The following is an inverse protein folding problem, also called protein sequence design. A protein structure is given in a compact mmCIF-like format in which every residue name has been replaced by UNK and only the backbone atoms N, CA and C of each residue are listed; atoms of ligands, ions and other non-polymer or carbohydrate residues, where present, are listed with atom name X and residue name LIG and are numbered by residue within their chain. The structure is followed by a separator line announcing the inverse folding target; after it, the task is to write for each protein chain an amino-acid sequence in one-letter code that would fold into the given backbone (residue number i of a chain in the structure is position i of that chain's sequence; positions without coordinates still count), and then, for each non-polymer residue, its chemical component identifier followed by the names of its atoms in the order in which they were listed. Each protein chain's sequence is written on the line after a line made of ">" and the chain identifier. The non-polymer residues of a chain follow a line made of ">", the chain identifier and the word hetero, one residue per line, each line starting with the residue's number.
data_IF_208424956622
#
_entry.id   IF_208424956622
#
_cell.length_a   1.000
_cell.length_b   1.000
_cell.length_c   1.000
_cell.angle_alpha   90.00
_cell.angle_beta   90.00
_cell.angle_gamma   90.00
#
_symmetry.space_group_name_H-M   'P 1'
#
loop_
_entity.id
_entity.type
_entity.pdbx_description
1 polymer ?
#
# COMPACT_ATOMS: atom_id res chain seq x y z
N UNK A 1 -9.59 11.39 0.26
CA UNK A 1 -10.94 11.57 0.05
C UNK A 1 -10.90 12.89 -1.43
N UNK A 2 -11.39 12.03 -2.53
CA UNK A 2 -11.15 13.18 -3.64
C UNK A 2 -12.73 13.87 -3.50
N UNK A 3 -12.81 15.30 -3.05
CA UNK A 3 -13.98 15.66 -2.06
C UNK A 3 -14.53 16.06 -3.89
N UNK A 4 -14.37 15.93 -4.93
CA UNK A 4 -15.27 17.12 -6.12
C UNK A 4 -15.89 15.84 -6.85
N UNK A 5 -14.68 14.63 -6.36
CA UNK A 5 -15.85 13.02 -7.10
C UNK A 5 -16.68 12.54 -5.95
N UNK A 6 -17.18 13.22 -4.72
CA UNK A 6 -18.07 13.12 -4.03
C UNK A 6 -19.11 14.02 -3.90
N UNK A 7 -19.04 15.19 -4.32
CA UNK A 7 -19.89 16.55 -4.50
C UNK A 7 -20.56 16.15 -5.91
N UNK A 8 -20.05 15.84 -7.34
CA UNK A 8 -20.60 15.59 -8.14
C UNK A 8 -21.34 13.83 -8.24
N UNK A 9 -21.78 13.20 -7.55
CA UNK A 9 -22.68 12.32 -7.35
C UNK A 9 -23.93 13.03 -6.30
N UNK A 10 -23.30 13.62 -5.88
CA UNK A 10 -24.69 14.13 -4.43
C UNK A 10 -25.30 15.06 -4.82
N UNK A 11 -24.83 16.11 -5.88
CA UNK A 11 -25.44 17.23 -6.57
C UNK A 11 -26.80 16.52 -7.33
N UNK A 12 -26.86 15.88 -8.52
CA UNK A 12 -28.30 15.15 -8.74
C UNK A 12 -28.68 14.78 -7.71
N UNK A 13 -28.44 14.21 -6.45
CA UNK A 13 -29.13 13.61 -5.62
C UNK A 13 -30.21 14.31 -5.15
N UNK A 14 -29.41 15.35 -4.56
CA UNK A 14 -29.97 16.53 -3.85
C UNK A 14 -31.21 17.53 -5.03
N UNK A 15 -30.95 17.65 -5.82
CA UNK A 15 -32.07 18.29 -6.76
C UNK A 15 -32.91 17.19 -6.76
N UNK A 16 -32.43 15.55 -6.90
CA UNK A 16 -33.79 14.32 -6.83
C UNK A 16 -34.50 14.98 -5.63
N UNK A 17 -33.99 14.97 -4.35
CA UNK A 17 -35.09 14.55 -3.30
C UNK A 17 -35.70 16.18 -2.83
N UNK A 18 -34.62 17.53 -3.27
CA UNK A 18 -35.30 18.62 -3.53
C UNK A 18 -37.46 18.18 -4.43
N UNK A 19 -36.66 17.43 -5.23
CA UNK A 19 -37.47 17.49 -6.61
C UNK A 19 -39.11 16.51 -5.49
N UNK A 20 -38.52 15.55 -4.92
CA UNK A 20 -39.43 14.36 -4.18
C UNK A 20 -39.70 15.64 -3.37
N UNK A 21 -39.52 16.47 -2.84
CA UNK A 21 -39.75 17.12 -1.96
C UNK A 21 -41.22 18.08 -2.40
N UNK A 22 -41.09 18.33 -3.30
CA UNK A 22 -41.88 19.31 -4.31
C UNK A 22 -42.90 18.63 -4.63
N UNK A 23 -42.64 17.26 -4.63
CA UNK A 23 -44.54 16.08 -4.79
C UNK A 23 -44.72 16.08 -3.59
N UNK A 24 -44.16 15.99 -2.32
CA UNK A 24 -45.30 15.75 -1.26
C UNK A 24 -46.01 17.40 -1.33
N UNK A 25 -45.16 18.43 -1.52
CA UNK A 25 -45.99 19.41 -1.23
C UNK A 25 -46.91 19.94 -2.08
N UNK A 26 -47.15 19.83 -3.50
CA UNK A 26 -48.01 19.62 -4.37
C UNK A 26 -49.40 19.26 -3.84
N UNK A 27 -49.09 17.40 -3.35
CA UNK A 27 -49.74 16.44 -2.67
C UNK A 27 -50.49 16.89 -1.61
N UNK A 28 -49.64 17.71 -0.79
CA UNK A 28 -50.58 17.91 0.72
C UNK A 28 -51.39 19.12 0.28
N UNK A 29 -50.56 19.86 -0.55
CA UNK A 29 -51.84 21.51 -1.50
C UNK A 29 -52.69 20.81 -2.44
N UNK A 30 -53.22 19.61 -2.90
CA UNK A 30 -54.52 19.51 -3.23
C UNK A 30 -55.64 19.39 -2.85
N UNK A 31 -56.67 19.60 -3.67
CA UNK A 31 -58.29 18.74 -3.24
C UNK A 31 -58.65 17.70 -3.73
N UNK A 32 -58.27 17.06 -2.80
CA UNK A 32 -58.83 15.33 -2.78
C UNK A 32 -60.58 15.41 -2.91
N UNK A 33 -60.08 14.91 -3.36
CA UNK A 33 -62.21 14.68 -3.66
C UNK A 33 -63.04 13.43 -3.32
N UNK A 34 -63.41 13.28 -1.98
CA UNK A 34 -63.22 12.57 -0.46
C UNK A 34 -64.25 11.47 -1.31
N UNK A 35 -65.07 11.20 -2.22
CA UNK A 35 -65.52 9.92 -2.74
C UNK A 35 -65.20 9.03 -3.35
N UNK A 36 -63.37 9.98 -4.11
CA UNK A 36 -62.99 9.13 -5.30
C UNK A 36 -61.61 8.92 -5.13
N UNK A 37 -61.16 9.82 -3.67
CA UNK A 37 -59.56 9.64 -3.34
C UNK A 37 -58.69 10.54 -4.97
N UNK A 38 -58.98 10.71 -5.43
CA UNK A 38 -58.45 11.60 -6.71
C UNK A 38 -57.91 13.17 -6.51
N UNK A 39 -56.40 13.19 -7.10
CA UNK A 39 -56.30 14.68 -6.28
C UNK A 39 -55.91 15.53 -7.93
N UNK A 40 -56.47 16.33 -7.66
CA UNK A 40 -56.72 17.54 -8.68
C UNK A 40 -55.56 18.25 -9.49
N UNK A 41 -54.38 17.86 -8.44
CA UNK A 41 -53.20 19.30 -8.87
C UNK A 41 -52.02 18.31 -9.64
N UNK A 42 -52.28 17.45 -10.75
CA UNK A 42 -52.03 16.71 -11.48
C UNK A 42 -50.91 17.33 -12.55
N UNK A 43 -51.03 18.23 -13.08
CA UNK A 43 -50.16 19.07 -13.48
C UNK A 43 -49.01 19.22 -13.45
N UNK A 44 -48.93 19.32 -12.08
CA UNK A 44 -47.79 20.10 -11.09
C UNK A 44 -47.28 18.89 -10.85
N UNK A 45 -47.51 17.98 -10.06
CA UNK A 45 -46.77 16.34 -9.61
C UNK A 45 -46.27 15.44 -10.53
N UNK A 46 -46.78 15.57 -11.83
CA UNK A 46 -45.82 14.91 -12.74
C UNK A 46 -44.65 15.70 -13.46
N UNK A 47 -44.06 16.81 -13.30
CA UNK A 47 -42.81 16.85 -13.93
C UNK A 47 -41.83 16.74 -12.65
N UNK A 48 -42.58 17.40 -11.87
CA UNK A 48 -41.16 16.83 -10.29
C UNK A 48 -41.14 15.06 -9.97
N UNK A 49 -42.22 14.34 -10.62
CA UNK A 49 -41.87 12.79 -10.55
C UNK A 49 -40.59 12.47 -11.45
N UNK A 50 -41.16 12.96 -12.60
CA UNK A 50 -40.47 12.76 -14.03
C UNK A 50 -39.03 13.22 -13.77
N UNK A 51 -38.85 14.50 -13.08
CA UNK A 51 -37.52 15.03 -13.05
C UNK A 51 -36.43 14.80 -11.57
N UNK A 52 -37.49 14.25 -10.70
CA UNK A 52 -37.08 13.35 -9.35
C UNK A 52 -36.14 11.61 -9.99
N UNK A 53 -36.91 11.14 -11.17
CA UNK A 53 -36.07 10.05 -11.57
C UNK A 53 -35.28 10.21 -12.32
N UNK A 54 -35.22 11.25 -13.43
CA UNK A 54 -33.85 11.41 -14.48
C UNK A 54 -33.14 11.86 -12.90
N UNK A 55 -32.57 12.67 -12.25
CA UNK A 55 -31.91 13.13 -11.12
C UNK A 55 -31.15 11.84 -10.21
N UNK A 56 -32.07 11.30 -9.95
CA UNK A 56 -31.58 9.84 -9.18
C UNK A 56 -30.83 9.04 -10.05
N UNK A 57 -31.75 8.83 -11.53
CA UNK A 57 -31.19 7.64 -12.21
C UNK A 57 -29.60 8.52 -12.67
N UNK A 58 -29.24 9.73 -13.04
CA UNK A 58 -28.18 10.61 -12.86
C UNK A 58 -26.81 10.33 -11.63
N UNK A 59 -27.50 10.38 -10.70
CA UNK A 59 -26.75 9.96 -9.67
C UNK A 59 -26.44 8.49 -9.59
N UNK A 60 -27.56 7.39 -10.13
CA UNK A 60 -27.03 6.24 -10.10
C UNK A 60 -25.43 5.66 -11.18
N UNK A 61 -26.01 6.33 -12.22
CA UNK A 61 -25.00 6.19 -13.16
C UNK A 61 -23.30 6.72 -12.44
N UNK A 62 -23.55 8.14 -11.66
CA UNK A 62 -22.50 8.56 -11.80
C UNK A 62 -21.51 7.37 -10.43
N UNK A 63 -22.55 6.85 -9.75
CA UNK A 63 -21.86 6.08 -8.44
C UNK A 63 -21.63 4.64 -8.94
N UNK A 64 -22.43 4.12 -10.08
CA UNK A 64 -21.62 3.45 -10.92
C UNK A 64 -20.22 3.41 -11.74
N UNK A 65 -19.92 4.67 -12.47
CA UNK A 65 -18.79 4.94 -12.74
C UNK A 65 -17.71 5.12 -11.65
N UNK A 66 -18.11 5.56 -11.00
CA UNK A 66 -16.82 6.07 -9.66
C UNK A 66 -16.75 4.09 -9.00
N UNK A 67 -17.18 3.37 -9.12
CA UNK A 67 -17.57 1.96 -7.84
C UNK A 67 -16.32 1.37 -9.18
N UNK A 68 -16.79 2.00 -10.56
CA UNK A 68 -15.66 1.01 -11.69
C UNK A 68 -14.37 1.50 -11.38
N UNK A 69 -14.28 2.99 -11.28
CA UNK A 69 -13.08 3.92 -11.08
C UNK A 69 -12.00 3.58 -9.44
N UNK A 70 -12.82 3.01 -8.62
CA UNK A 70 -12.56 2.41 -7.39
C UNK A 70 -11.92 0.42 -7.69
N UNK A 71 -12.62 0.05 -8.59
CA UNK A 71 -12.43 -1.22 -8.43
C UNK A 71 -11.11 -1.08 -9.60
N UNK A 72 -11.05 -0.59 -10.44
CA UNK A 72 -9.68 -0.25 -11.54
C UNK A 72 -8.45 -0.40 -10.96
N UNK A 73 -8.62 1.22 -9.70
CA UNK A 73 -7.15 1.38 -8.80
C UNK A 73 -7.36 0.38 -7.78
N UNK A 74 -8.09 -0.50 -7.27
CA UNK A 74 -7.99 -1.27 -6.40
C UNK A 74 -7.39 -2.82 -7.07
N UNK A 75 -7.54 -2.98 -7.93
CA UNK A 75 -6.75 -3.80 -8.95
C UNK A 75 -5.22 -3.41 -9.14
N UNK A 76 -5.14 -1.63 -9.93
CA UNK A 76 -3.57 -1.55 -10.16
C UNK A 76 -2.55 -1.38 -8.54
N UNK A 77 -3.53 -1.09 -7.27
CA UNK A 77 -2.55 -0.96 -6.12
C UNK A 77 -2.49 -2.38 -6.05
N UNK A 78 -3.30 -3.20 -6.34
CA UNK A 78 -2.60 -4.82 -6.16
C UNK A 78 -1.64 -5.12 -6.75
N UNK A 79 -1.76 -4.64 -7.63
CA UNK A 79 0.11 -5.25 -8.61
C UNK A 79 0.76 -4.85 -8.70
N UNK A 80 0.79 -3.57 -7.96
CA UNK A 80 1.95 -2.58 -7.59
C UNK A 80 2.81 -3.10 -5.91
N UNK A 81 1.43 -3.48 -5.26
CA UNK A 81 2.14 -4.24 -4.28
C UNK A 81 2.77 -5.49 -4.34
N UNK A 82 2.05 -6.41 -5.14
CA UNK A 82 2.79 -7.51 -5.15
C UNK A 82 4.00 -7.20 -6.07
N UNK A 83 4.08 -6.13 -7.05
CA UNK A 83 5.79 -6.21 -7.62
C UNK A 83 6.70 -5.61 -6.89
N UNK A 84 5.99 -4.94 -5.60
CA UNK A 84 7.20 -4.12 -3.86
C UNK A 84 7.32 -5.62 -3.57
N UNK A 85 6.04 -6.26 -3.29
CA UNK A 85 6.79 -7.34 -2.44
C UNK A 85 7.76 -8.07 -3.03
N UNK A 86 7.73 -8.71 -4.51
CA UNK A 86 8.74 -9.54 -5.05
C UNK A 86 9.94 -8.93 -5.01
N UNK A 87 10.39 -7.93 -5.64
CA UNK A 87 11.39 -7.07 -5.75
C UNK A 87 12.21 -6.61 -4.12
N UNK A 88 11.18 -6.97 -3.06
CA UNK A 88 11.43 -6.80 -1.80
C UNK A 88 12.08 -8.05 -1.21
N UNK A 89 12.06 -8.87 -1.79
CA UNK A 89 11.92 -10.42 -1.63
C UNK A 89 13.28 -10.97 -2.19
N UNK A 90 13.51 -10.66 -3.55
CA UNK A 90 14.69 -10.63 -4.43
C UNK A 90 16.40 -9.93 -3.52
N UNK A 91 15.35 -8.42 -2.93
CA UNK A 91 16.58 -7.94 -2.58
C UNK A 91 17.02 -8.26 -1.09
N UNK A 92 16.07 -8.98 -0.35
CA UNK A 92 16.52 -9.65 1.14
C UNK A 92 17.57 -11.06 0.33
N UNK A 93 16.82 -11.77 -0.40
CA UNK A 93 18.20 -12.90 -0.32
C UNK A 93 19.19 -12.40 -1.16
N UNK A 94 19.28 -11.48 -2.21
CA UNK A 94 20.80 -11.15 -1.98
C UNK A 94 21.62 -10.61 -1.24
N UNK A 95 20.60 -9.87 -0.36
CA UNK A 95 21.46 -9.37 1.08
C UNK A 95 22.02 -10.71 1.78
N UNK A 96 21.31 -11.54 1.92
CA UNK A 96 21.36 -12.77 2.29
C UNK A 96 22.79 -13.36 1.83
N UNK A 97 23.01 -13.38 0.75
CA UNK A 97 24.19 -13.95 -0.38
C UNK A 97 24.99 -12.83 0.17
N UNK A 98 24.82 -11.81 0.21
CA UNK A 98 26.28 -11.01 0.71
C UNK A 98 26.62 -11.27 1.84
N UNK A 99 25.79 -11.56 2.73
CA UNK A 99 25.81 -11.73 4.52
C UNK A 99 27.18 -12.81 4.37
N UNK A 100 26.67 -14.18 3.81
CA UNK A 100 27.46 -15.45 3.46
C UNK A 100 28.52 -14.89 3.32
N UNK A 101 28.88 -14.23 1.61
CA UNK A 101 30.01 -13.77 0.89
C UNK A 101 31.07 -13.28 1.96
N UNK A 102 30.63 -11.78 2.74
CA UNK A 102 30.99 -10.56 3.74
C UNK A 102 31.89 -11.86 4.70
N UNK A 103 31.07 -12.79 4.98
CA UNK A 103 31.45 -13.82 6.34
C UNK A 103 32.63 -14.43 5.69
N UNK A 104 32.94 -15.16 4.37
CA UNK A 104 33.66 -15.93 4.21
C UNK A 104 35.03 -14.67 3.76
N UNK A 105 34.50 -13.55 3.54
CA UNK A 105 35.90 -12.42 3.25
C UNK A 105 36.65 -12.12 4.32
N UNK A 106 35.68 -12.14 5.47
CA UNK A 106 36.18 -12.29 7.17
C UNK A 106 37.09 -13.32 7.59
N UNK A 107 36.64 -14.23 7.39
CA UNK A 107 38.01 -15.54 7.70
C UNK A 107 39.01 -15.46 6.59
N UNK A 108 39.09 -15.38 5.13
CA UNK A 108 40.15 -15.18 4.60
C UNK A 108 41.26 -13.26 5.04
N UNK A 109 40.30 -12.29 5.88
CA UNK A 109 41.33 -11.28 6.12
C UNK A 109 42.18 -12.11 7.54
N UNK A 110 41.14 -12.49 8.52
CA UNK A 110 41.90 -13.51 9.52
C UNK A 110 42.81 -13.99 9.34
N UNK A 111 43.07 -14.57 7.79
CA UNK A 111 43.75 -15.94 8.05
C UNK A 111 44.89 -15.19 7.26
N UNK A 112 44.54 -14.30 6.44
CA UNK A 112 45.80 -13.44 5.92
C UNK A 112 46.83 -12.75 6.82
N UNK A 113 45.94 -12.01 8.03
CA UNK A 113 46.38 -11.09 9.45
C UNK A 113 47.44 -12.27 9.92
N UNK A 114 47.03 -13.34 9.89
CA UNK A 114 47.96 -14.59 11.16
C UNK A 114 49.08 -14.40 10.14
N UNK A 115 49.03 -15.00 8.89
CA UNK A 115 49.94 -15.38 7.75
C UNK A 115 51.09 -13.99 8.26
N UNK A 116 50.39 -13.01 7.86
CA UNK A 116 51.29 -11.62 8.01
C UNK A 116 52.37 -11.31 9.39
N UNK A 117 51.45 -11.98 10.37
CA UNK A 117 51.73 -11.46 11.90
C UNK A 117 53.14 -12.81 11.84
N UNK A 118 52.77 -13.75 11.02
CA UNK A 118 54.00 -14.97 11.01
C UNK A 118 54.91 -15.09 10.24
N UNK A 119 54.99 -13.74 9.20
CA UNK A 119 55.78 -14.15 8.24
C UNK A 119 57.05 -12.78 8.75
N UNK A 120 56.33 -11.41 9.78
CA UNK A 120 56.79 -10.39 10.64
C UNK A 120 57.61 -10.95 11.67
N UNK A 121 57.61 -12.18 12.40
CA UNK A 121 58.16 -12.98 13.33
C UNK A 121 59.55 -13.64 12.61
N UNK A 122 59.16 -14.11 11.82
CA UNK A 122 60.35 -15.16 10.81
C UNK A 122 61.41 -13.73 10.73
N UNK A 123 60.80 -12.36 9.90
CA UNK A 123 61.90 -11.85 9.55
C UNK A 123 62.31 -11.09 11.04
N UNK A 124 61.73 -10.84 11.59
CA UNK A 124 63.04 -10.37 12.74
C UNK A 124 63.55 -11.51 13.37
N UNK A 125 63.16 -13.03 13.55
CA UNK A 125 63.94 -13.67 14.08
C UNK A 125 65.52 -13.64 13.06
N UNK A 126 65.20 -13.84 11.69
CA UNK A 126 66.11 -13.83 11.13
C UNK A 126 66.69 -12.30 10.52
N UNK A 127 66.91 -11.44 10.78
CA UNK A 127 67.22 -10.10 11.27
C UNK A 127 68.57 -10.19 12.40
N UNK A 128 67.71 -10.72 13.81
CA UNK A 128 68.30 -11.11 14.72
C UNK A 128 69.23 -11.56 14.96
N UNK A 129 69.70 -13.12 14.06
CA UNK A 129 70.14 -13.83 14.11
C UNK A 129 71.66 -13.37 13.05
N UNK A 130 71.28 -12.96 12.17
CA UNK A 130 72.32 -12.25 11.32
C UNK A 130 72.78 -11.09 11.92
N UNK A 131 72.18 -10.47 12.75
CA UNK A 131 72.77 -9.16 13.30
C UNK A 131 73.81 -9.96 14.28
N UNK A 132 73.34 -10.98 15.28
CA UNK A 132 74.31 -11.84 16.45
C UNK A 132 75.91 -12.36 15.40
N UNK A 133 75.53 -12.87 14.53
CA UNK A 133 76.65 -13.38 13.67
C UNK A 133 77.36 -12.14 13.14
N UNK A 134 76.92 -10.97 12.96
CA UNK A 134 77.47 -10.30 11.96
C UNK A 134 78.36 -9.52 13.48
N UNK A 135 77.94 -9.05 15.00
CA UNK A 135 78.40 -8.81 15.64
C UNK A 135 79.41 -9.63 16.08
N UNK A 136 79.36 -10.66 16.18
CA UNK A 136 80.17 -12.30 16.71
C UNK A 136 81.45 -11.91 15.32
N UNK A 137 81.45 -11.43 14.28
CA UNK A 137 82.42 -11.45 13.33
C UNK A 137 83.04 -10.56 13.69
N UNK A 138 82.58 -9.17 14.25
CA UNK A 138 83.11 -7.88 14.46
C UNK A 138 84.00 -7.74 16.20
N UNK A 139 83.58 -8.70 16.82
CA UNK A 139 84.19 -8.58 18.20
C UNK A 139 85.71 -9.76 18.42
N UNK A 140 85.65 -10.67 17.06
CA UNK A 140 87.08 -10.72 16.97
C UNK A 140 87.36 -11.97 17.66
N UNK A 141 87.32 -13.14 17.67
CA UNK A 141 87.79 -14.82 17.75
C UNK A 141 87.49 -15.42 16.56
N UNK A 142 88.41 -15.50 15.63
CA UNK A 142 88.37 -16.74 14.06
C UNK A 142 88.16 -18.01 14.76
N UNK A 143 86.89 -18.89 14.73
CA UNK A 143 86.66 -19.78 15.06
C UNK A 143 85.39 -20.10 13.98
N UNK A 144 85.79 -21.22 12.81
CA UNK A 144 84.64 -21.55 12.40
C UNK A 144 83.65 -22.30 13.03
N UNK A 145 82.52 -21.95 13.19
CA UNK A 145 81.69 -22.75 13.63
C UNK A 145 81.02 -23.49 12.67
N UNK A 146 79.96 -24.74 12.94
CA UNK A 146 80.25 -26.11 12.22
C UNK A 146 78.16 -25.95 12.89
N UNK A 147 77.88 -26.34 11.51
CA UNK A 147 76.32 -26.66 11.63
C UNK A 147 75.33 -25.77 12.30
N UNK A 148 74.87 -24.98 11.65
CA UNK A 148 73.35 -24.55 11.86
C UNK A 148 72.78 -25.19 11.33
N UNK A 149 71.72 -26.08 11.59
CA UNK A 149 70.36 -26.78 11.30
C UNK A 149 69.65 -25.70 11.12
N UNK A 150 69.32 -25.80 9.61
CA UNK A 150 67.90 -24.75 9.65
C UNK A 150 66.56 -26.15 9.63
N UNK A 151 65.71 -25.78 10.64
CA UNK A 151 64.55 -25.93 10.90
C UNK A 151 63.21 -25.68 9.70
N UNK A 152 62.78 -26.31 8.74
CA UNK A 152 61.85 -26.64 7.83
C UNK A 152 61.06 -26.68 8.44
N UNK A 153 60.29 -25.39 8.26
CA UNK A 153 58.59 -25.35 9.35
C UNK A 153 57.76 -25.29 7.92
N UNK A 154 57.23 -26.55 7.72
CA UNK A 154 56.05 -26.23 6.78
C UNK A 154 54.11 -25.68 7.13
N UNK A 155 54.11 -24.84 6.24
CA UNK A 155 53.09 -23.78 6.41
C UNK A 155 51.45 -24.61 5.94
N UNK A 156 51.02 -25.28 7.18
CA UNK A 156 49.89 -25.38 6.81
C UNK A 156 48.93 -24.54 6.28
N UNK A 157 48.58 -24.32 4.81
CA UNK A 157 46.93 -23.45 4.62
C UNK A 157 47.69 -23.07 3.24
N UNK A 158 46.63 -23.51 1.84
CA UNK A 158 46.49 -23.44 0.89
C UNK A 158 47.01 -21.81 0.28
N UNK A 159 48.53 -21.18 0.20
CA UNK A 159 48.28 -20.69 -1.09
C UNK A 159 49.89 -20.86 -1.93
N UNK A 160 49.59 -21.05 -2.90
CA UNK A 160 50.76 -22.04 -3.43
C UNK A 160 51.89 -20.28 -3.55
N UNK A 161 52.67 -21.09 -3.05
CA UNK A 161 54.06 -19.90 -2.87
C UNK A 161 55.69 -20.93 -2.68
N UNK A 162 56.76 -21.08 -3.34
CA UNK A 162 58.19 -22.03 -3.60
C UNK A 162 58.66 -21.87 -2.44
N UNK A 163 58.76 -23.11 -1.34
CA UNK A 163 59.81 -23.49 -0.21
C UNK A 163 61.07 -23.26 -0.86
N UNK A 164 61.76 -23.06 -0.69
CA UNK A 164 63.09 -23.05 -1.39
C UNK A 164 63.96 -23.24 -0.06
N UNK A 165 64.51 -24.80 -0.47
CA UNK A 165 65.57 -25.08 0.30
C UNK A 165 66.82 -24.87 0.14
N UNK A 166 67.60 -24.42 0.94
CA UNK A 166 69.54 -23.82 0.73
C UNK A 166 70.30 -25.03 1.21
N UNK A 167 70.80 -25.40 0.82
CA UNK A 167 71.69 -26.53 0.68
C UNK A 167 72.80 -25.49 0.83
N UNK A 168 73.95 -25.85 1.66
CA UNK A 168 74.78 -24.86 2.21
C UNK A 168 76.11 -24.65 1.49
N UNK A 169 76.31 -23.14 1.28
CA UNK A 169 77.23 -22.93 0.83
C UNK A 169 77.63 -21.16 0.66
N UNK A 170 78.03 -20.54 1.66
CA UNK A 170 78.46 -19.13 1.46
C UNK A 170 77.64 -18.32 2.36
N UNK A 171 77.72 -18.21 4.03
CA UNK A 171 76.60 -17.83 4.99
C UNK A 171 76.01 -16.39 4.72
N UNK A 172 76.43 -15.72 4.17
CA UNK A 172 76.08 -14.08 4.15
C UNK A 172 75.40 -13.89 3.14
N UNK A 173 75.94 -14.21 2.08
CA UNK A 173 75.43 -14.04 0.66
C UNK A 173 74.08 -14.59 0.59
N UNK A 174 73.39 -15.93 1.20
CA UNK A 174 72.71 -16.74 1.07
C UNK A 174 71.70 -16.64 2.64
N UNK A 175 72.15 -15.51 3.27
CA UNK A 175 71.67 -15.33 4.33
C UNK A 175 70.93 -13.52 4.03
N UNK A 176 71.28 -12.74 3.09
CA UNK A 176 70.96 -11.42 2.37
C UNK A 176 69.84 -11.80 1.31
N UNK A 177 70.18 -12.77 0.53
CA UNK A 177 69.00 -13.55 0.06
C UNK A 177 67.77 -14.00 0.77
N UNK A 178 68.24 -14.64 1.99
CA UNK A 178 66.98 -15.47 2.73
C UNK A 178 66.28 -14.00 3.20
N UNK A 179 66.94 -12.88 3.97
CA UNK A 179 65.97 -11.74 4.27
C UNK A 179 65.20 -11.12 3.18
N UNK A 180 65.89 -10.64 1.85
CA UNK A 180 65.36 -10.43 1.44
C UNK A 180 63.82 -11.07 0.43
N UNK A 181 63.71 -12.43 0.75
CA UNK A 181 63.04 -13.36 -0.09
C UNK A 181 61.70 -13.39 0.76
N UNK A 182 62.13 -13.30 2.72
CA UNK A 182 61.27 -12.93 3.52
C UNK A 182 60.51 -11.64 3.74
N UNK A 183 61.47 -10.57 2.96
CA UNK A 183 60.93 -9.36 2.85
C UNK A 183 59.88 -9.60 1.78
N UNK A 184 60.03 -9.67 0.82
CA UNK A 184 59.11 -9.91 -0.58
C UNK A 184 57.67 -11.00 0.01
N UNK A 185 57.82 -11.67 0.69
CA UNK A 185 56.25 -12.51 1.11
C UNK A 185 56.17 -11.62 2.28
N UNK A 186 56.72 -11.14 2.65
CA UNK A 186 55.78 -9.75 3.85
C UNK A 186 55.29 -9.02 3.24
N UNK A 187 55.53 -8.40 2.17
CA UNK A 187 55.04 -7.11 1.26
C UNK A 187 53.86 -8.03 0.25
N UNK A 188 54.02 -9.25 0.07
CA UNK A 188 52.89 -9.94 -0.47
C UNK A 188 51.32 -10.44 0.82
N UNK A 189 51.81 -10.31 1.58
CA UNK A 189 51.32 -10.65 2.67
C UNK A 189 50.18 -9.29 3.35
N UNK A 190 51.25 -8.15 2.89
CA UNK A 190 50.68 -7.10 3.59
C UNK A 190 49.59 -6.48 2.55
N UNK A 191 50.09 -6.80 1.17
CA UNK A 191 49.32 -6.83 -0.22
C UNK A 191 47.70 -7.29 0.24
N UNK A 192 47.88 -8.72 0.24
CA UNK A 192 46.66 -9.65 0.65
C UNK A 192 46.06 -9.39 1.61
N UNK A 193 46.19 -8.70 2.74
CA UNK A 193 45.94 -8.62 3.87
C UNK A 193 44.53 -6.78 3.58
N UNK A 194 45.20 -5.99 2.34
CA UNK A 194 44.94 -4.88 2.33
C UNK A 194 43.40 -5.08 1.11
N UNK A 195 43.73 -6.01 0.28
CA UNK A 195 43.02 -6.36 -0.51
C UNK A 195 41.43 -7.26 -0.04
N UNK A 196 41.94 -8.43 1.34
CA UNK A 196 40.60 -8.93 1.75
C UNK A 196 40.47 -7.81 2.97
N UNK A 197 40.87 -6.70 2.90
CA UNK A 197 40.36 -5.47 4.24
C UNK A 197 39.14 -5.18 3.34
N UNK A 198 40.05 -4.50 1.92
CA UNK A 198 39.08 -3.91 1.13
C UNK A 198 37.21 -4.33 0.61
N UNK A 199 38.01 -5.94 0.08
CA UNK A 199 36.49 -6.87 0.08
C UNK A 199 35.40 -6.83 1.15
N UNK A 200 35.84 -6.95 2.48
CA UNK A 200 35.35 -6.67 3.62
C UNK A 200 34.09 -5.45 3.72
N UNK A 201 35.02 -4.24 3.35
CA UNK A 201 34.40 -3.22 3.41
C UNK A 201 33.62 -3.09 2.17
N UNK A 202 33.70 -3.05 1.19
CA UNK A 202 32.43 -3.13 0.46
C UNK A 202 31.60 -4.13 0.23
N UNK A 203 31.79 -5.41 1.18
CA UNK A 203 30.45 -6.10 1.21
C UNK A 203 29.68 -5.20 2.46
N UNK A 204 30.39 -4.41 3.18
CA UNK A 204 29.79 -3.83 3.82
C UNK A 204 28.64 -2.27 3.53
N UNK A 205 29.21 -1.70 3.02
CA UNK A 205 28.47 -0.68 2.27
C UNK A 205 27.86 -1.16 1.19
N UNK A 206 27.60 -2.32 0.26
CA UNK A 206 26.78 -2.96 -0.29
C UNK A 206 25.66 -3.52 0.44
N UNK A 207 26.32 -4.25 1.49
CA UNK A 207 24.72 -4.85 2.11
C UNK A 207 23.86 -3.50 3.34
N UNK A 208 24.75 -2.11 3.83
CA UNK A 208 24.03 -1.13 3.64
C UNK A 208 23.09 -0.40 2.67
N UNK A 209 23.64 -0.30 1.46
CA UNK A 209 22.59 0.21 0.57
C UNK A 209 21.63 -0.87 0.17
N UNK A 210 20.97 -1.94 0.40
CA UNK A 210 20.40 -2.85 0.33
C UNK A 210 19.17 -2.70 1.56
N UNK A 211 19.74 -2.86 2.64
CA UNK A 211 19.59 -2.23 3.87
C UNK A 211 18.20 -1.27 3.97
N UNK A 212 18.64 0.11 3.43
CA UNK A 212 18.37 0.99 3.45
C UNK A 212 17.34 0.97 2.01
N UNK A 213 17.51 0.57 0.37
CA UNK A 213 16.61 0.31 -0.37
C UNK A 213 15.21 -0.57 0.57
N UNK A 214 15.41 -1.58 1.02
CA UNK A 214 14.73 -2.47 1.89
C UNK A 214 13.73 -1.77 2.66
N UNK A 215 14.32 -0.57 2.97
CA UNK A 215 13.64 0.16 4.39
C UNK A 215 12.65 0.68 3.40
N UNK A 216 13.06 1.73 2.21
CA UNK A 216 12.72 2.65 1.93
C UNK A 216 11.00 1.66 0.84
N UNK A 217 11.61 0.32 0.06
CA UNK A 217 10.09 -0.50 -0.24
C UNK A 217 9.41 -0.55 0.61
N UNK A 218 9.88 -0.64 1.98
CA UNK A 218 8.89 -1.46 3.15
C UNK A 218 7.60 0.25 3.23
N UNK A 219 8.51 0.64 3.64
CA UNK A 219 7.71 2.67 3.45
C UNK A 219 6.56 2.78 2.31
N UNK A 220 7.11 2.08 1.43
CA UNK A 220 6.06 1.92 -0.34
C UNK A 220 5.01 1.00 0.10
N UNK A 221 5.45 -0.44 0.78
CA UNK A 221 4.13 -1.27 0.86
C UNK A 221 3.23 -0.78 1.86
N UNK A 222 3.89 -0.36 3.02
CA UNK A 222 2.95 0.33 4.05
C UNK A 222 1.96 1.63 3.32
N UNK A 223 2.54 2.25 2.92
CA UNK A 223 1.58 3.61 1.75
C UNK A 223 0.71 2.84 1.05
N UNK A 224 0.74 1.96 0.23
CA UNK A 224 -0.03 1.25 -1.08
C UNK A 224 -1.12 0.00 -0.09
N UNK A 225 -1.11 -0.86 0.93
CA UNK A 225 -1.91 -0.92 2.29
C UNK A 225 -2.59 -0.02 2.43
N UNK A 226 -2.09 1.18 3.34
CA UNK A 226 -3.01 1.60 3.42
C UNK A 226 -4.16 2.64 2.64
N UNK A 227 -3.04 2.77 1.24
CA UNK A 227 -4.13 3.62 0.09
C UNK A 227 -5.40 2.21 -0.36
N UNK A 228 -4.70 0.95 0.06
CA UNK A 228 -5.98 -0.33 -0.30
C UNK A 228 -6.97 -0.32 0.51
N UNK A 229 -6.84 -0.20 1.84
CA UNK A 229 -7.79 -0.01 2.88
C UNK A 229 -8.67 1.08 2.68
N UNK A 230 -8.31 2.03 2.27
CA UNK A 230 -9.40 3.47 1.89
C UNK A 230 -10.14 3.22 0.66
N UNK A 231 -9.53 2.05 -0.15
CA UNK A 231 -10.07 2.64 -1.37
C UNK A 231 -11.20 0.94 -0.76
N UNK A 232 -10.91 0.21 -0.47
CA UNK A 232 -11.86 -0.91 0.27
C UNK A 232 -13.49 -0.17 0.88
N UNK A 233 -12.84 0.86 1.64
CA UNK A 233 -13.96 1.54 2.13
C UNK A 233 -14.81 2.15 1.49
N UNK A 234 -14.20 2.84 0.91
CA UNK A 234 -14.79 3.87 -0.40
C UNK A 234 -15.93 2.98 -1.10
N UNK A 235 -15.17 1.77 -1.64
CA UNK A 235 -15.79 0.70 -2.54
C UNK A 235 -17.46 0.28 -2.02
N UNK A 236 -17.17 -0.17 -0.78
CA UNK A 236 -18.05 -0.66 0.29
C UNK A 236 -19.41 0.35 0.56
N UNK A 237 -18.33 1.68 0.96
CA UNK A 237 -19.58 3.00 1.29
C UNK A 237 -20.46 3.42 -0.46
N UNK A 238 -19.83 3.41 -1.36
CA UNK A 238 -20.36 3.73 -3.08
C UNK A 238 -21.05 2.54 -3.23
N UNK A 239 -20.76 1.38 -3.24
CA UNK A 239 -21.79 0.11 -3.03
C UNK A 239 -22.93 0.38 -2.51
N UNK A 240 -23.22 0.40 -1.17
CA UNK A 240 -23.97 0.88 -0.43
C UNK A 240 -24.99 1.79 -1.03
N UNK A 241 -24.36 2.98 -1.27
CA UNK A 241 -24.99 3.74 -1.70
C UNK A 241 -25.43 3.77 -3.11
N UNK A 242 -24.82 3.13 -3.97
CA UNK A 242 -25.32 2.83 -5.75
C UNK A 242 -26.70 1.78 -5.30
N UNK A 243 -26.97 0.67 -4.63
CA UNK A 243 -27.97 -0.10 -4.33
C UNK A 243 -29.51 0.74 -3.50
N UNK A 244 -29.30 1.09 -2.62
CA UNK A 244 -30.02 2.65 -2.53
C UNK A 244 -30.57 3.61 -3.15
N UNK A 245 -29.03 4.06 -3.91
CA UNK A 245 -30.19 4.80 -5.37
C UNK A 245 -30.64 4.59 -6.24
N UNK A 246 -30.53 3.17 -6.69
CA UNK A 246 -30.87 2.06 -7.64
C UNK A 246 -32.51 1.78 -6.95
N UNK A 247 -32.76 1.86 -5.81
CA UNK A 247 -33.95 1.12 -5.06
C UNK A 247 -35.02 2.36 -5.74
N UNK A 248 -34.82 3.47 -4.86
CA UNK A 248 -35.50 4.82 -5.70
C UNK A 248 -35.83 4.80 -6.61
N UNK A 249 -34.51 5.05 -7.94
CA UNK A 249 -34.77 4.78 -8.86
C UNK A 249 -36.15 4.03 -9.61
N UNK A 250 -36.15 2.77 -9.15
CA UNK A 250 -36.91 1.93 -9.78
C UNK A 250 -38.42 1.60 -9.36
N UNK A 251 -38.32 2.17 -7.78
CA UNK A 251 -39.69 2.50 -7.05
C UNK A 251 -40.39 3.64 -7.83
N UNK A 252 -39.57 5.28 -8.53
CA UNK A 252 -39.79 6.25 -8.46
C UNK A 252 -40.45 6.00 -10.45
N UNK A 253 -39.50 4.98 -11.22
CA UNK A 253 -39.75 4.38 -12.62
C UNK A 253 -41.32 3.95 -12.09
N UNK A 254 -41.65 2.95 -11.26
CA UNK A 254 -42.96 2.47 -11.10
C UNK A 254 -44.02 2.95 -10.96
N UNK A 255 -44.04 4.36 -10.51
CA UNK A 255 -44.39 5.23 -10.15
C UNK A 255 -44.82 5.87 -11.31
N UNK A 256 -44.32 6.40 -11.94
CA UNK A 256 -43.88 7.35 -13.24
C UNK A 256 -45.03 6.37 -13.89
N UNK A 257 -44.67 5.27 -14.38
CA UNK A 257 -45.48 3.98 -15.31
C UNK A 257 -46.69 4.17 -15.03
N UNK A 258 -46.93 3.90 -13.48
CA UNK A 258 -48.57 4.04 -12.81
C UNK A 258 -49.14 5.24 -13.10
N UNK A 259 -48.73 6.30 -13.27
CA UNK A 259 -49.23 7.44 -13.39
C UNK A 259 -49.22 7.53 -14.92
N UNK A 260 -48.64 7.02 -15.63
CA UNK A 260 -48.95 7.32 -16.90
C UNK A 260 -50.32 6.39 -17.49
N UNK A 261 -50.08 5.33 -16.64
CA UNK A 261 -50.99 4.74 -17.15
C UNK A 261 -52.61 4.70 -16.96
N UNK A 262 -52.56 5.35 -15.58
CA UNK A 262 -53.56 6.47 -14.93
C UNK A 262 -54.21 7.28 -15.87
N UNK A 263 -53.42 7.92 -16.02
CA UNK A 263 -53.55 9.16 -17.25
C UNK A 263 -54.24 9.31 -18.49
N UNK A 264 -53.86 7.72 -18.91
CA UNK A 264 -54.32 7.30 -20.38
C UNK A 264 -55.95 6.90 -20.13
N UNK A 265 -56.03 5.95 -18.73
CA UNK A 265 -57.36 5.86 -18.29
C UNK A 265 -58.18 6.32 -17.74
N UNK A 266 -57.86 7.75 -17.08
CA UNK A 266 -58.73 8.35 -16.77
C UNK A 266 -58.37 9.67 -17.08
N UNK A 267 -58.04 10.64 -17.70
CA UNK A 267 -57.07 11.66 -18.45
C UNK A 267 -57.36 13.25 -17.26
N UNK A 268 -57.41 12.91 -15.77
CA UNK A 268 -57.44 14.20 -15.20
C UNK A 268 -57.31 13.78 -13.97
N UNK A 269 -56.62 12.57 -13.38
CA UNK A 269 -56.82 12.20 -11.58
C UNK A 269 -55.13 11.54 -11.30
N UNK A 270 -54.65 11.41 -10.70
CA UNK A 270 -54.19 10.84 -9.93
C UNK A 270 -54.17 10.18 -8.54
N UNK A 271 -54.69 8.35 -8.45
CA UNK A 271 -54.64 8.12 -6.90
C UNK A 271 -53.37 8.35 -5.86
N UNK A 272 -54.31 8.87 -4.57
CA UNK A 272 -53.44 9.75 -3.57
C UNK A 272 -52.61 8.27 -3.15
N UNK A 273 -53.23 7.85 -2.71
CA UNK A 273 -52.80 6.29 -1.52
C UNK A 273 -51.61 5.75 -2.46
N UNK A 274 -51.66 5.35 -3.14
CA UNK A 274 -50.13 4.81 -4.18
C UNK A 274 -49.32 5.25 -3.77
N UNK A 275 -49.49 6.69 -4.31
CA UNK A 275 -48.19 7.59 -4.63
C UNK A 275 -47.48 8.02 -3.11
N UNK A 276 -48.69 8.63 -2.38
CA UNK A 276 -47.89 8.02 -0.86
C UNK A 276 -46.84 7.22 -0.41
N UNK A 277 -47.63 5.92 -0.66
CA UNK A 277 -46.78 4.59 -0.01
C UNK A 277 -45.38 4.87 -0.55
N UNK A 278 -45.58 5.04 -2.13
CA UNK A 278 -43.99 5.09 -2.96
C UNK A 278 -42.82 5.65 -2.38
N UNK A 279 -43.89 7.21 -2.10
CA UNK A 279 -43.04 8.21 -1.41
C UNK A 279 -42.39 7.70 0.18
N UNK A 280 -43.10 7.46 0.19
CA UNK A 280 -42.60 6.50 2.19
C UNK A 280 -41.61 5.53 2.01
N UNK A 281 -41.74 4.62 0.50
CA UNK A 281 -40.57 3.53 0.38
C UNK A 281 -39.52 4.38 -0.19
N UNK A 282 -39.31 5.53 -1.05
CA UNK A 282 -38.18 6.02 -1.26
C UNK A 282 -37.46 7.16 -0.05
N UNK A 283 -38.34 7.58 0.62
CA UNK A 283 -37.65 8.32 1.73
C UNK A 283 -37.34 7.62 2.90
N UNK A 284 -37.92 5.91 3.09
CA UNK A 284 -36.81 4.85 3.81
C UNK A 284 -35.87 4.42 3.09
N UNK A 285 -35.87 4.34 2.11
CA UNK A 285 -34.27 4.38 0.89
C UNK A 285 -33.72 5.57 1.18
N UNK A 286 -33.65 6.50 1.06
CA UNK A 286 -33.17 7.69 1.49
C UNK A 286 -32.41 8.26 2.60
N UNK A 287 -33.30 7.86 3.73
CA UNK A 287 -33.06 7.97 5.04
C UNK A 287 -31.99 7.20 5.59
N UNK A 288 -32.02 6.06 5.22
CA UNK A 288 -31.43 5.17 5.51
C UNK A 288 -29.59 5.45 4.77
N UNK A 289 -29.13 6.30 3.90
CA UNK A 289 -28.50 6.89 3.18
C UNK A 289 -27.83 7.70 4.19
N UNK A 290 -28.60 8.57 4.68
CA UNK A 290 -27.83 9.52 5.19
C UNK A 290 -27.51 9.57 6.65
N UNK A 291 -28.42 8.44 7.26
CA UNK A 291 -27.67 7.86 9.10
C UNK A 291 -26.67 7.01 8.77
N UNK A 292 -25.83 6.58 7.17
CA UNK A 292 -24.96 6.24 6.94
C UNK A 292 -23.71 7.15 6.96
N UNK A 293 -23.77 7.90 7.24
CA UNK A 293 -22.57 9.59 7.14
C UNK A 293 -21.68 9.39 5.98
N UNK A 294 -22.54 9.29 4.90
CA UNK A 294 -22.06 9.72 3.06
C UNK A 294 -22.14 10.96 2.54
N UNK A 295 -23.15 11.89 3.20
CA UNK A 295 -23.69 13.33 2.69
C UNK A 295 -22.97 13.99 3.96
N UNK A 296 -22.32 14.21 4.68
CA UNK A 296 -22.04 15.27 5.75
C UNK A 296 -21.51 16.32 4.74
N UNK A 297 -21.75 16.91 4.15
CA UNK A 297 -21.20 18.84 3.56
C UNK A 297 -22.80 18.59 3.48
N UNK A 298 -23.07 20.01 4.08
CA UNK A 298 -23.91 21.01 4.11
C UNK A 298 -25.29 20.54 2.83
N UNK A 299 -26.57 20.74 3.80
CA UNK A 299 -28.00 21.10 3.13
C UNK A 299 -28.82 19.61 3.48
N UNK A 300 -28.29 18.33 3.13
CA UNK A 300 -29.00 17.10 2.93
C UNK A 300 -29.39 17.05 4.33
N UNK A 301 -29.19 16.74 5.52
CA UNK A 301 -29.89 16.65 6.69
C UNK A 301 -31.47 17.81 6.70
N UNK A 302 -31.56 18.89 5.81
CA UNK A 302 -32.61 20.02 6.19
C UNK A 302 -33.38 19.25 5.43
N UNK A 303 -32.76 18.66 4.34
CA UNK A 303 -34.35 18.20 3.27
C UNK A 303 -34.45 16.73 3.53
N UNK A 304 -33.71 16.33 4.25
CA UNK A 304 -34.29 14.63 4.33
C UNK A 304 -34.97 15.38 5.96
N UNK A 305 -35.14 16.25 6.84
CA UNK A 305 -35.56 16.41 7.59
C UNK A 305 -37.43 16.92 7.26
N UNK A 306 -37.51 18.07 6.35
CA UNK A 306 -38.60 18.08 5.61
C UNK A 306 -38.84 17.49 4.84
N UNK A 307 -38.80 16.00 4.29
CA UNK A 307 -39.38 15.05 3.74
C UNK A 307 -39.57 14.34 4.56
N UNK A 308 -38.95 13.95 5.64
CA UNK A 308 -40.00 13.20 7.04
C UNK A 308 -41.24 13.65 7.69
N UNK A 309 -41.33 14.94 7.77
CA UNK A 309 -42.41 15.88 8.09
C UNK A 309 -43.55 16.14 7.11
N UNK A 310 -43.06 15.90 5.71
CA UNK A 310 -44.42 16.15 4.54
C UNK A 310 -44.61 14.60 4.58
N UNK A 311 -44.08 13.49 4.46
CA UNK A 311 -44.39 12.33 4.48
C UNK A 311 -45.05 11.68 5.48
N UNK A 312 -44.61 12.04 6.73
CA UNK A 312 -45.64 12.44 7.71
C UNK A 312 -46.72 12.38 7.78
N UNK A 313 -46.93 13.94 7.39
CA UNK A 313 -48.48 14.57 6.85
C UNK A 313 -49.51 14.07 6.49
N UNK A 314 -48.67 13.51 5.14
CA UNK A 314 -49.62 12.65 4.07
C UNK A 314 -50.20 11.73 4.24
N UNK A 315 -49.13 10.58 4.96
CA UNK A 315 -49.69 9.34 5.81
C UNK A 315 -51.02 9.41 6.84
N UNK A 316 -50.11 10.78 8.01
CA UNK A 316 -51.88 11.05 8.32
C UNK A 316 -53.23 11.39 8.05
N UNK A 317 -52.97 12.04 6.75
CA UNK A 317 -54.10 12.98 5.85
C UNK A 317 -54.64 11.05 5.40
N UNK A 318 -54.07 10.48 4.83
CA UNK A 318 -54.20 8.87 4.48
C UNK A 318 -55.15 8.04 5.43
N UNK A 319 -54.86 8.09 6.06
CA UNK A 319 -55.24 7.14 7.80
C UNK A 319 -56.53 8.35 8.37
N UNK A 320 -56.52 9.52 7.82
CA UNK A 320 -57.95 10.19 8.77
C UNK A 320 -58.96 10.10 7.27
N UNK A 321 -58.63 9.93 6.22
CA UNK A 321 -59.68 9.07 5.22
C UNK A 321 -60.22 7.92 5.56
N UNK A 322 -59.39 7.04 5.65
CA UNK A 322 -59.74 5.60 6.11
C UNK A 322 -60.97 5.44 6.88
N UNK A 323 -60.45 6.34 8.19
CA UNK A 323 -61.07 6.38 9.74
C UNK A 323 -62.68 6.97 9.46
N UNK A 324 -62.76 7.60 8.59
CA UNK A 324 -64.38 8.57 8.36
C UNK A 324 -65.46 7.50 8.10
N UNK A 325 -64.85 6.34 7.49
CA UNK A 325 -65.96 4.92 6.76
C UNK A 325 -66.35 4.46 7.73
N UNK A 326 -66.53 4.79 8.87
CA UNK A 326 -67.20 3.68 10.35
C UNK A 326 -67.81 4.38 11.03
N UNK A 327 -68.66 5.52 10.67
CA UNK A 327 -69.53 6.13 11.74
C UNK A 327 -70.47 7.50 10.63
N UNK A 328 -71.52 6.64 10.20
CA UNK A 328 -72.70 7.15 9.72
C UNK A 328 -73.32 5.78 8.30
N UNK A 329 -74.10 5.07 9.51
CA UNK A 329 -75.37 4.52 8.82
C UNK A 329 -76.55 3.88 10.19
N UNK A 330 -76.63 4.72 10.80
CA UNK A 330 -78.14 4.83 11.30
C UNK A 330 -78.39 6.22 11.84
#
# INVERSE_FOLDING_TARGET
>A
MDLQAMEAVSAPLNEGIVSICNICESLLNSHVDPNTDMCCNYKQIRPHIEHAEQCLKKSEKMSEEKLKCLDERMEQLTKEKQNFEQQNKVKRMAMDKLHIEKKSAEESLKNSKAALEQAKRIVALRKDEIKRETDRKNTGTGVAIAGAVLTPIPILGWIAGPVMMIAGGSVIVDASKAIRDAEDELEKNESQVKENSNKVSNYHSRISTIQNEIKETDKVLNKISKDIEKVKQNQVVTADFQEIVRKAVRLLSGLSGRVTVLESQTRRFILWGPVVKVMEDVMKAVGNVAENRLLCNQGVPVFIKALRENVGELLALCNSAQNSEHDSYY
#
